data_IF_465043325302
#
_entry.id   IF_465043325302
#
_cell.length_a   1.000
_cell.length_b   1.000
_cell.length_c   1.000
_cell.angle_alpha   90.00
_cell.angle_beta   90.00
_cell.angle_gamma   90.00
#
_symmetry.space_group_name_H-M   'P 1'
#
loop_
_entity.id
_entity.type
_entity.pdbx_description
1 polymer ?
#
# COMPACT_ATOMS: atom_id res chain seq x y z
N UNK A 1 36.02 66.18 35.39
CA UNK A 1 34.92 66.24 36.37
C UNK A 1 33.86 65.29 36.08
N UNK A 2 33.53 64.27 36.53
CA UNK A 2 32.72 63.63 37.39
C UNK A 2 31.87 63.12 37.02
N UNK A 3 31.70 61.56 36.52
CA UNK A 3 30.94 60.52 36.62
C UNK A 3 29.26 60.83 36.18
N UNK A 4 28.30 59.98 35.41
CA UNK A 4 27.52 59.10 36.17
C UNK A 4 26.42 59.17 34.77
N UNK A 5 26.06 57.82 34.24
CA UNK A 5 26.31 56.76 34.93
C UNK A 5 25.43 55.25 33.92
N UNK A 6 25.45 54.12 34.67
CA UNK A 6 24.71 53.34 34.00
C UNK A 6 24.18 52.65 32.53
N UNK A 7 24.69 51.26 32.01
CA UNK A 7 24.21 49.89 32.63
C UNK A 7 22.96 49.32 31.92
N UNK A 8 23.07 49.89 31.13
CA UNK A 8 21.99 48.97 29.98
C UNK A 8 22.04 47.28 29.70
N UNK A 9 21.70 46.38 30.63
CA UNK A 9 21.76 45.25 30.11
C UNK A 9 21.20 44.55 29.27
N UNK A 10 21.88 43.50 28.65
CA UNK A 10 21.48 42.67 27.41
C UNK A 10 20.24 42.33 28.31
N UNK A 11 18.82 41.90 27.45
CA UNK A 11 18.07 41.60 27.84
C UNK A 11 17.88 40.27 26.92
N UNK A 12 17.91 38.92 27.24
CA UNK A 12 17.54 37.71 26.69
C UNK A 12 15.91 37.80 26.41
N UNK A 13 16.26 37.96 24.81
CA UNK A 13 14.80 37.57 24.30
C UNK A 13 14.63 36.07 24.73
N UNK A 14 13.94 36.12 25.83
CA UNK A 14 12.94 35.08 26.36
C UNK A 14 11.29 34.56 25.23
N UNK A 15 11.70 34.05 24.11
CA UNK A 15 10.21 33.59 23.54
C UNK A 15 9.83 32.25 24.79
N UNK A 16 8.37 32.94 24.97
CA UNK A 16 7.33 31.81 26.07
C UNK A 16 7.34 30.48 24.71
N UNK A 17 7.74 29.59 25.24
CA UNK A 17 7.60 28.12 24.47
C UNK A 17 6.12 28.25 24.43
N UNK A 18 4.92 28.48 23.76
CA UNK A 18 3.68 28.22 23.76
C UNK A 18 3.80 26.74 23.29
N UNK A 19 3.75 25.77 24.50
CA UNK A 19 3.55 23.95 23.98
C UNK A 19 2.06 24.02 23.98
N UNK A 20 1.42 24.04 22.84
CA UNK A 20 0.39 23.99 22.44
C UNK A 20 0.73 22.57 21.76
N UNK A 21 -0.05 21.58 22.82
CA UNK A 21 -0.61 20.73 22.93
C UNK A 21 -2.11 20.45 22.51
N UNK A 22 -2.13 20.56 21.02
CA UNK A 22 -3.19 20.61 20.11
C UNK A 22 -2.99 18.84 20.04
N UNK A 23 -4.02 18.61 20.52
CA UNK A 23 -4.73 17.14 20.60
C UNK A 23 -4.42 16.46 18.33
N UNK A 24 -3.98 15.60 18.13
CA UNK A 24 -4.55 14.91 17.19
C UNK A 24 -5.84 14.88 16.57
N UNK A 25 -5.95 15.71 15.27
CA UNK A 25 -6.89 15.70 14.68
C UNK A 25 -6.94 14.09 14.22
N UNK A 26 -7.62 13.25 14.77
CA UNK A 26 -8.44 12.17 14.16
C UNK A 26 -9.56 12.68 13.57
N UNK A 27 -9.04 13.05 12.07
CA UNK A 27 -10.40 13.48 11.53
C UNK A 27 -10.42 11.77 10.99
N UNK A 28 -11.89 11.51 11.55
CA UNK A 28 -12.91 10.46 11.25
C UNK A 28 -13.36 11.46 10.19
N UNK A 29 -12.73 10.28 8.81
CA UNK A 29 -13.48 10.42 7.50
C UNK A 29 -14.29 9.92 7.70
N UNK A 30 -15.79 10.40 7.83
CA UNK A 30 -17.27 10.14 7.51
C UNK A 30 -17.27 9.64 5.84
N UNK A 31 -16.19 8.04 5.96
CA UNK A 31 -16.74 7.52 4.83
C UNK A 31 -18.20 7.24 4.28
N UNK A 32 -18.75 8.10 3.59
CA UNK A 32 -19.99 7.91 3.49
C UNK A 32 -20.52 6.41 2.81
N UNK A 33 -21.20 5.63 3.53
CA UNK A 33 -21.20 4.49 3.59
C UNK A 33 -22.28 4.21 2.87
N UNK A 34 -21.72 4.08 1.13
CA UNK A 34 -22.95 3.85 0.25
C UNK A 34 -22.48 1.99 -0.23
N UNK A 35 -23.31 1.00 -0.03
CA UNK A 35 -24.02 0.10 0.47
C UNK A 35 -24.46 -0.28 -1.06
N UNK A 36 -23.56 -1.59 -2.07
CA UNK A 36 -24.71 -2.03 -3.19
C UNK A 36 -24.47 -4.03 -2.71
N UNK A 37 -25.56 -4.24 -2.84
CA UNK A 37 -25.65 -5.44 -3.13
C UNK A 37 -25.56 -6.67 -4.18
N UNK A 38 -24.95 -7.27 -4.16
CA UNK A 38 -24.08 -8.47 -5.15
C UNK A 38 -24.38 -9.93 -4.73
N UNK A 39 -24.88 -10.49 -5.72
CA UNK A 39 -25.08 -11.81 -5.80
C UNK A 39 -24.27 -12.86 -5.92
N UNK A 40 -24.40 -13.88 -4.55
CA UNK A 40 -22.98 -14.97 -4.43
C UNK A 40 -23.87 -16.12 -6.07
N UNK A 41 -23.19 -16.85 -6.62
CA UNK A 41 -23.43 -17.34 -7.32
C UNK A 41 -23.89 -19.39 -6.88
N UNK A 42 -23.73 -19.97 -7.61
CA UNK A 42 -23.46 -21.37 -7.10
C UNK A 42 -22.26 -21.85 -7.14
N UNK A 43 -21.39 -21.11 -7.50
CA UNK A 43 -19.60 -21.30 -7.94
C UNK A 43 -19.34 -20.94 -6.28
N UNK A 44 -19.83 -19.96 -5.61
CA UNK A 44 -19.26 -19.50 -4.05
C UNK A 44 -18.45 -17.77 -5.15
N UNK A 45 -19.06 -17.18 -6.10
CA UNK A 45 -18.55 -16.60 -6.76
C UNK A 45 -19.52 -15.37 -6.70
N UNK A 46 -18.74 -14.09 -6.80
CA UNK A 46 -19.26 -12.58 -7.16
C UNK A 46 -18.69 -12.01 -8.25
N UNK A 47 -20.02 -11.33 -8.86
CA UNK A 47 -19.45 -10.44 -9.82
C UNK A 47 -19.84 -9.27 -9.43
N UNK A 48 -18.23 -8.34 -9.61
CA UNK A 48 -18.49 -6.89 -9.52
C UNK A 48 -18.87 -5.80 -10.44
N UNK A 49 -19.63 -5.39 -10.45
CA UNK A 49 -19.93 -4.25 -11.03
C UNK A 49 -18.68 -3.13 -11.98
N UNK A 50 -18.49 -3.40 -12.91
CA UNK A 50 -17.42 -2.74 -13.95
C UNK A 50 -17.01 -1.50 -13.41
N UNK A 51 -17.77 -0.56 -12.58
CA UNK A 51 -17.27 0.84 -12.27
C UNK A 51 -16.21 0.17 -10.72
N UNK A 52 -17.03 -0.64 -10.09
CA UNK A 52 -16.21 -1.09 -9.12
C UNK A 52 -15.09 -1.62 -9.29
N UNK A 53 -14.63 -2.55 -10.48
CA UNK A 53 -13.18 -2.88 -10.60
C UNK A 53 -12.64 -1.96 -11.27
N UNK A 54 -13.07 -0.98 -11.83
CA UNK A 54 -12.44 0.38 -12.52
C UNK A 54 -11.47 1.39 -11.61
N UNK A 55 -12.78 1.07 -10.15
CA UNK A 55 -12.17 2.44 -9.07
C UNK A 55 -11.18 1.47 -8.15
N UNK A 56 -11.72 0.04 -8.43
CA UNK A 56 -10.11 -0.34 -7.72
C UNK A 56 -8.79 -0.64 -8.40
N UNK A 57 -9.12 0.08 -10.12
CA UNK A 57 -7.68 -0.54 -10.22
C UNK A 57 -7.50 -1.82 -11.10
N UNK A 58 -8.50 -2.83 -10.84
CA UNK A 58 -8.02 -4.29 -11.08
C UNK A 58 -8.94 -4.45 -12.72
N UNK A 59 -7.76 -5.31 -13.10
CA UNK A 59 -7.91 -5.92 -14.87
C UNK A 59 -8.07 -7.46 -14.77
N UNK A 60 -9.06 -7.85 -15.77
CA UNK A 60 -8.93 -9.21 -15.80
C UNK A 60 -7.50 -10.00 -16.00
N UNK A 61 -7.84 -10.92 -14.89
CA UNK A 61 -5.86 -11.51 -14.45
C UNK A 61 -5.34 -11.12 -13.47
N UNK A 62 -5.60 -9.84 -12.94
CA UNK A 62 -5.25 -9.21 -11.54
C UNK A 62 -6.09 -9.92 -10.21
N UNK A 63 -5.11 -10.18 -9.07
CA UNK A 63 -5.34 -10.98 -7.84
C UNK A 63 -6.04 -9.77 -6.99
N UNK A 64 -6.77 -9.99 -6.25
CA UNK A 64 -7.79 -9.18 -4.91
C UNK A 64 -7.25 -9.93 -3.50
N UNK A 65 -6.75 -9.35 -2.74
CA UNK A 65 -6.47 -10.10 -1.63
C UNK A 65 -7.48 -9.19 -0.33
N UNK A 66 -8.13 -10.83 -0.10
CA UNK A 66 -8.50 -10.84 1.23
C UNK A 66 -8.28 -10.79 2.35
N UNK A 67 -8.55 -9.58 3.39
CA UNK A 67 -7.88 -9.72 4.96
C UNK A 67 -8.87 -9.73 5.73
N UNK A 68 -9.09 -10.43 6.63
CA UNK A 68 -9.68 -10.28 7.73
C UNK A 68 -9.39 -8.90 8.39
N UNK A 69 -10.77 -8.75 9.39
CA UNK A 69 -10.80 -7.46 9.74
C UNK A 69 -12.20 -7.95 11.50
N UNK A 70 -12.40 -7.18 12.05
CA UNK A 70 -13.19 -7.53 13.52
C UNK A 70 -14.95 -6.93 12.39
N UNK A 71 -15.18 -6.62 10.82
CA UNK A 71 -16.57 -6.59 10.72
C UNK A 71 -16.54 -7.53 9.41
N UNK A 72 -15.47 -8.33 9.18
CA UNK A 72 -15.95 -9.36 8.02
C UNK A 72 -14.05 -9.01 7.42
N UNK A 73 -14.58 -9.17 5.88
CA UNK A 73 -13.35 -9.47 4.61
C UNK A 73 -12.94 -7.88 3.79
N UNK A 74 -11.99 -7.57 3.72
CA UNK A 74 -11.72 -6.01 3.28
C UNK A 74 -10.48 -6.78 2.20
N UNK A 75 -11.25 -6.75 0.84
CA UNK A 75 -10.88 -6.29 -0.12
C UNK A 75 -9.92 -5.52 -0.79
N UNK A 76 -8.57 -5.88 -1.10
CA UNK A 76 -7.29 -5.01 -1.63
C UNK A 76 -6.88 -5.79 -3.30
N UNK A 77 -6.79 -5.07 -3.80
CA UNK A 77 -5.71 -4.94 -5.31
C UNK A 77 -4.94 -5.74 -4.77
N UNK A 78 -3.97 -6.74 -5.25
CA UNK A 78 -2.70 -6.81 -4.83
C UNK A 78 -1.88 -6.55 -6.16
N UNK A 79 -1.42 -5.64 -5.88
CA UNK A 79 -0.20 -4.96 -6.97
C UNK A 79 0.87 -5.80 -6.73
N UNK A 80 1.66 -6.46 -7.80
CA UNK A 80 2.98 -7.10 -7.92
C UNK A 80 3.77 -5.53 -7.75
N UNK A 81 4.55 -5.37 -6.80
CA UNK A 81 5.69 -4.82 -6.54
C UNK A 81 7.06 -5.07 -7.77
N UNK A 82 6.88 -4.39 -8.49
CA UNK A 82 8.32 -4.90 -9.87
C UNK A 82 9.60 -4.44 -9.33
N UNK A 83 9.69 -3.78 -8.28
CA UNK A 83 10.79 -2.78 -7.00
C UNK A 83 11.40 -4.28 -6.84
N UNK A 84 10.40 -5.69 -6.49
CA UNK A 84 10.96 -6.81 -5.75
C UNK A 84 11.73 -7.45 -6.85
N UNK A 85 10.62 -7.52 -8.04
CA UNK A 85 11.44 -8.39 -9.46
C UNK A 85 12.91 -7.90 -9.74
N UNK A 86 13.55 -6.86 -9.01
CA UNK A 86 14.99 -6.48 -9.30
C UNK A 86 16.34 -7.70 -9.39
N UNK A 87 15.46 -8.33 -8.09
CA UNK A 87 15.90 -9.17 -6.99
C UNK A 87 16.79 -10.64 -7.99
N UNK A 88 15.91 -10.67 -8.84
CA UNK A 88 16.15 -12.16 -9.75
C UNK A 88 17.34 -11.44 -11.34
N UNK A 89 17.35 -10.43 -11.08
CA UNK A 89 18.40 -9.81 -12.36
C UNK A 89 20.10 -10.36 -11.55
N UNK A 90 20.22 -10.41 -10.63
CA UNK A 90 21.77 -10.70 -10.22
C UNK A 90 21.29 -12.20 -10.30
N UNK A 91 20.81 -13.47 -10.16
CA UNK A 91 20.55 -14.35 -10.19
C UNK A 91 20.36 -15.09 -11.41
N UNK A 92 20.44 -14.39 -12.31
CA UNK A 92 20.63 -14.75 -14.08
C UNK A 92 21.77 -14.55 -14.14
N UNK A 93 22.17 -15.89 -14.43
CA UNK A 93 23.78 -16.14 -15.02
C UNK A 93 24.48 -15.18 -16.48
N UNK A 94 25.48 -14.65 -16.57
CA UNK A 94 25.52 -13.92 -17.77
C UNK A 94 25.47 -14.50 -18.77
N UNK A 95 24.64 -14.51 -19.59
CA UNK A 95 25.37 -15.36 -21.35
C UNK A 95 23.88 -16.53 -21.25
N UNK A 96 22.89 -16.55 -19.90
CA UNK A 96 22.07 -17.19 -20.36
C UNK A 96 21.08 -17.04 -20.97
N UNK A 97 20.77 -17.69 -22.08
CA UNK A 97 19.85 -17.18 -23.44
C UNK A 97 18.15 -16.04 -22.74
N UNK A 98 17.80 -15.68 -23.68
CA UNK A 98 16.53 -14.98 -23.15
C UNK A 98 15.03 -16.09 -22.93
N UNK A 99 14.48 -15.86 -22.12
CA UNK A 99 13.55 -17.11 -21.71
C UNK A 99 12.50 -16.96 -22.92
N UNK A 100 12.42 -18.56 -23.64
CA UNK A 100 11.25 -18.29 -24.80
C UNK A 100 10.02 -18.93 -23.96
N UNK A 101 9.50 -17.97 -23.94
CA UNK A 101 7.87 -18.49 -23.32
C UNK A 101 7.11 -19.32 -23.83
N UNK A 102 7.17 -19.23 -25.69
CA UNK A 102 6.66 -19.93 -26.05
C UNK A 102 6.60 -21.43 -25.46
N UNK A 103 8.33 -22.41 -25.90
CA UNK A 103 8.82 -23.32 -25.55
C UNK A 103 7.75 -23.75 -23.69
N UNK A 104 8.15 -22.47 -22.65
CA UNK A 104 7.33 -23.17 -21.77
C UNK A 104 6.40 -23.05 -21.55
N UNK A 105 5.44 -22.21 -22.03
CA UNK A 105 4.14 -22.66 -22.22
C UNK A 105 3.63 -24.35 -22.64
N UNK A 106 4.36 -24.51 -23.60
CA UNK A 106 4.30 -25.67 -24.58
C UNK A 106 4.47 -27.07 -23.32
N UNK A 107 5.84 -26.67 -23.17
CA UNK A 107 5.94 -28.06 -21.90
C UNK A 107 5.65 -28.25 -20.84
N UNK A 108 4.08 -27.73 -20.61
CA UNK A 108 3.02 -27.95 -19.46
C UNK A 108 4.06 -28.34 -18.08
N UNK A 109 3.26 -27.29 -17.07
CA UNK A 109 3.78 -27.46 -15.98
C UNK A 109 3.27 -28.57 -14.89
N UNK A 110 3.95 -29.53 -15.01
CA UNK A 110 3.93 -30.83 -13.96
C UNK A 110 3.36 -29.86 -12.54
N UNK A 111 2.56 -29.98 -11.85
CA UNK A 111 2.06 -29.14 -10.40
C UNK A 111 2.73 -30.22 -9.72
N UNK A 112 3.48 -31.54 -9.91
CA UNK A 112 3.25 -32.34 -8.58
C UNK A 112 4.55 -32.02 -7.30
N UNK A 113 3.81 -31.55 -5.86
CA UNK A 113 4.27 -30.93 -4.65
C UNK A 113 5.53 -31.76 -4.24
N UNK A 114 6.65 -31.41 -4.00
CA UNK A 114 8.03 -32.28 -3.75
C UNK A 114 7.49 -32.51 -2.62
N UNK A 115 7.60 -34.02 -1.96
CA UNK A 115 7.25 -34.59 -0.91
C UNK A 115 8.31 -34.87 -0.86
N UNK A 116 8.95 -34.41 0.69
CA UNK A 116 10.09 -34.61 1.75
C UNK A 116 9.69 -35.79 2.29
#
# INVERSE_FOLDING_TARGET
MTATGAGAARLPRFYPTLRLTRLPYFTRLSVRRFAMLVKVTSKRQVTFPAKVLDELGVKPGDQIELQEGPDGYLLKPRRIDYSKLGTLRDKIKPGTPPLDIRKLRDEGYDPTPYRD
#
